data_IF_909746840681
#
_entry.id   IF_909746840681
#
_cell.length_a   1.000
_cell.length_b   1.000
_cell.length_c   1.000
_cell.angle_alpha   90.00
_cell.angle_beta   90.00
_cell.angle_gamma   90.00
#
_symmetry.space_group_name_H-M   'P 1'
#
loop_
_entity.id
_entity.type
_entity.pdbx_description
1 polymer ?
#
# COMPACT_ATOMS: atom_id res chain seq x y z
N UNK A 1 7.86 19.96 -3.66
CA UNK A 1 7.91 18.33 -4.20
C UNK A 1 6.75 18.82 -4.36
N UNK A 2 6.93 17.61 -6.22
CA UNK A 2 5.34 17.47 -6.65
C UNK A 2 4.83 16.14 -5.72
N UNK A 3 3.55 16.11 -5.98
CA UNK A 3 2.46 15.33 -5.56
C UNK A 3 3.48 13.72 -5.72
N UNK A 4 3.82 13.31 -6.97
CA UNK A 4 3.82 12.32 -7.66
C UNK A 4 5.73 11.91 -6.84
N UNK A 5 6.68 12.88 -6.36
CA UNK A 5 7.73 12.57 -5.31
C UNK A 5 7.35 12.21 -4.08
N UNK A 6 6.20 12.87 -3.81
CA UNK A 6 6.14 12.57 -2.38
C UNK A 6 5.46 11.30 -2.57
N UNK A 7 4.60 10.91 -3.41
CA UNK A 7 3.71 9.77 -3.72
C UNK A 7 4.92 8.48 -3.55
N UNK A 8 5.47 8.69 -4.43
CA UNK A 8 7.23 7.90 -4.60
C UNK A 8 7.66 7.81 -3.29
N UNK A 9 8.22 8.59 -2.96
CA UNK A 9 8.50 8.57 -0.96
C UNK A 9 8.13 7.54 -0.58
N UNK A 10 6.55 7.68 -0.24
CA UNK A 10 5.69 7.12 0.34
C UNK A 10 5.94 5.12 0.10
N UNK A 11 5.71 5.35 -1.42
CA UNK A 11 5.92 3.99 -1.43
C UNK A 11 7.35 3.07 -2.01
N UNK A 12 8.28 3.69 -1.77
CA UNK A 12 9.61 3.50 -1.13
C UNK A 12 9.82 2.83 0.15
N UNK A 13 9.21 4.03 0.85
CA UNK A 13 8.97 3.40 2.59
C UNK A 13 8.40 2.18 2.41
N UNK A 14 7.34 1.79 2.42
CA UNK A 14 6.40 0.52 2.08
C UNK A 14 7.53 -0.31 1.64
N UNK A 15 8.09 0.09 0.53
CA UNK A 15 8.91 -1.25 -0.36
C UNK A 15 9.87 -1.97 0.88
N UNK A 16 10.26 -0.55 1.81
CA UNK A 16 11.55 -0.98 2.87
C UNK A 16 10.52 -1.95 3.72
N UNK A 17 9.65 -1.59 4.22
CA UNK A 17 8.98 -2.18 5.27
C UNK A 17 8.54 -3.60 4.62
N UNK A 18 8.03 -3.87 3.40
CA UNK A 18 8.21 -5.00 2.95
C UNK A 18 9.39 -5.50 2.88
N UNK A 19 10.49 -5.25 2.90
CA UNK A 19 11.80 -6.55 2.90
C UNK A 19 12.13 -6.86 3.95
N UNK A 20 11.41 -6.36 5.52
CA UNK A 20 11.79 -6.78 6.60
C UNK A 20 11.44 -8.57 7.20
N UNK A 21 12.08 -8.67 8.26
CA UNK A 21 12.45 -10.07 8.44
C UNK A 21 10.93 -10.70 8.81
N UNK A 22 10.19 -9.97 9.33
CA UNK A 22 8.72 -10.27 10.11
C UNK A 22 7.91 -10.94 9.19
N UNK A 23 6.64 -10.99 9.77
CA UNK A 23 5.42 -11.99 9.45
C UNK A 23 4.92 -10.80 8.20
N UNK A 24 4.78 -11.68 6.90
CA UNK A 24 3.80 -11.01 5.66
C UNK A 24 2.50 -10.18 6.15
N UNK A 25 1.77 -10.46 6.89
CA UNK A 25 1.02 -9.79 7.79
C UNK A 25 1.61 -8.52 8.47
N UNK A 26 2.43 -8.37 9.42
CA UNK A 26 3.21 -6.98 9.74
C UNK A 26 4.08 -6.57 8.96
N UNK A 27 4.47 -7.03 8.39
CA UNK A 27 5.36 -5.80 7.03
C UNK A 27 3.94 -5.58 5.96
N UNK A 28 3.20 -5.70 5.58
CA UNK A 28 2.07 -5.41 5.58
C UNK A 28 1.52 -4.39 5.85
N UNK A 29 1.28 -4.43 7.34
CA UNK A 29 0.43 -3.46 8.20
C UNK A 29 1.43 -1.90 8.42
N UNK A 30 2.74 -2.56 8.28
CA UNK A 30 3.73 -1.33 8.62
C UNK A 30 3.38 -0.66 7.07
N UNK A 31 3.91 -1.46 5.81
CA UNK A 31 3.89 -0.79 5.25
C UNK A 31 2.53 0.21 4.46
N UNK A 32 1.46 -0.37 4.53
CA UNK A 32 0.50 0.82 4.62
C UNK A 32 0.59 1.51 5.66
N UNK A 33 0.97 1.68 6.69
CA UNK A 33 1.09 2.71 7.50
C UNK A 33 1.91 3.98 7.41
N UNK A 34 2.67 3.33 6.78
CA UNK A 34 4.04 4.11 5.73
C UNK A 34 3.02 4.90 4.24
N UNK A 35 1.68 4.83 3.96
CA UNK A 35 1.23 4.79 2.86
C UNK A 35 -0.29 5.69 3.42
N UNK A 36 -0.34 5.56 4.89
CA UNK A 36 -1.54 6.29 5.16
C UNK A 36 -1.79 7.53 4.66
N UNK A 37 -1.04 8.61 4.15
CA UNK A 37 -0.97 9.82 4.35
C UNK A 37 -1.20 10.23 2.30
N UNK A 38 -1.26 9.25 1.87
CA UNK A 38 -0.71 8.92 0.15
C UNK A 38 -2.75 9.30 -0.02
N UNK A 39 -3.44 9.77 -0.85
CA UNK A 39 -4.57 10.38 -1.63
C UNK A 39 -4.72 9.95 -2.69
N UNK A 40 -5.19 8.77 -2.87
CA UNK A 40 -5.62 7.84 -4.39
C UNK A 40 -6.12 9.12 -5.49
N UNK A 41 -6.86 10.38 -4.77
CA UNK A 41 -7.20 11.34 -5.91
C UNK A 41 -6.13 12.12 -6.65
N UNK A 42 -5.03 12.22 -5.78
CA UNK A 42 -4.20 12.99 -5.78
C UNK A 42 -2.93 12.34 -7.23
N UNK A 43 -3.35 11.68 -7.15
CA UNK A 43 -2.15 10.49 -8.46
C UNK A 43 -2.30 11.28 -9.51
N UNK A 44 -1.26 12.17 -10.77
CA UNK A 44 -1.02 12.24 -11.97
C UNK A 44 -1.47 11.32 -13.10
N UNK A 45 -1.34 10.27 -12.44
CA UNK A 45 -1.81 8.65 -13.46
C UNK A 45 -3.23 8.30 -12.65
N UNK A 46 -4.16 8.43 -13.28
CA UNK A 46 -5.75 8.43 -12.52
C UNK A 46 -5.88 6.86 -12.37
N UNK A 47 -4.94 5.78 -13.28
CA UNK A 47 -4.88 4.22 -12.91
C UNK A 47 -4.12 4.00 -12.34
N UNK A 48 -3.41 4.60 -11.85
CA UNK A 48 -2.56 4.18 -10.58
C UNK A 48 -3.50 4.56 -9.45
N UNK A 49 -4.09 6.05 -8.89
CA UNK A 49 -4.46 6.29 -8.65
C UNK A 49 -5.80 5.62 -7.97
N UNK A 50 -6.90 4.89 -9.24
CA UNK A 50 -7.72 3.96 -9.20
C UNK A 50 -7.00 2.22 -8.14
N UNK A 51 -6.06 1.89 -8.42
CA UNK A 51 -5.49 0.67 -8.55
C UNK A 51 -4.94 0.95 -6.88
N UNK A 52 -4.18 1.85 -6.34
CA UNK A 52 -4.54 2.02 -5.27
C UNK A 52 -5.25 2.38 -4.29
N UNK A 53 -6.72 2.69 -4.91
CA UNK A 53 -7.97 2.75 -3.96
C UNK A 53 -8.33 1.52 -3.56
N UNK A 54 -8.65 0.76 -5.00
CA UNK A 54 -8.91 -0.48 -4.62
C UNK A 54 -8.21 -1.44 -3.92
N UNK A 55 -6.83 -1.20 -3.70
CA UNK A 55 -6.00 -2.11 -2.65
C UNK A 55 -6.49 -1.66 -1.56
N UNK A 56 -6.55 0.12 -1.12
CA UNK A 56 -6.59 0.55 0.16
C UNK A 56 -8.11 -0.10 0.45
N UNK A 57 -8.72 -0.33 -0.13
CA UNK A 57 -10.58 -0.58 0.28
C UNK A 57 -10.32 -2.09 0.42
N UNK A 58 -9.66 -2.84 -0.29
CA UNK A 58 -9.75 -4.48 -0.08
C UNK A 58 -8.77 -4.79 1.18
N UNK A 59 -7.97 -3.87 1.78
CA UNK A 59 -7.28 -3.99 3.08
C UNK A 59 -7.56 -3.17 4.29
N UNK A 60 -8.97 -2.83 3.84
CA UNK A 60 -9.92 -2.24 5.15
C UNK A 60 -11.36 -2.73 5.22
N UNK A 61 -11.59 -3.77 4.50
CA UNK A 61 -12.94 -4.35 3.80
C UNK A 61 -13.36 -4.87 5.16
N UNK A 62 -12.70 -5.57 6.18
CA UNK A 62 -13.13 -6.40 7.60
C UNK A 62 -13.71 -5.41 8.47
N UNK A 63 -14.83 -5.54 9.25
CA UNK A 63 -15.02 -4.67 10.36
C UNK A 63 -13.60 -4.96 11.11
N UNK A 64 -13.95 -4.10 12.65
CA UNK A 64 -12.86 -4.23 13.71
C UNK A 64 -13.60 -5.37 14.67
N UNK A 65 -12.57 -6.14 14.83
CA UNK A 65 -13.79 -7.14 16.12
C UNK A 65 -13.61 -6.67 17.12
N UNK A 66 -12.42 -5.54 17.94
CA UNK A 66 -12.81 -5.13 19.10
C UNK A 66 -11.88 -3.41 19.30
N UNK A 67 -12.60 -2.59 19.86
CA UNK A 67 -12.63 -1.32 19.81
C UNK A 67 -10.69 -1.10 19.86
N UNK A 68 -10.28 0.11 18.86
CA UNK A 68 -9.09 0.44 18.66
C UNK A 68 -8.06 -0.58 17.64
N UNK A 69 -8.59 -1.56 17.74
CA UNK A 69 -7.99 -2.14 16.57
C UNK A 69 -7.41 -1.99 15.24
N UNK A 70 -8.61 -1.16 14.39
CA UNK A 70 -8.62 -0.59 12.69
C UNK A 70 -8.75 -1.94 12.16
N UNK A 71 -9.47 -1.21 11.44
CA UNK A 71 -10.11 -1.70 10.01
C UNK A 71 -8.49 -2.76 9.13
N UNK A 72 -7.85 -1.78 9.50
CA UNK A 72 -6.35 -2.34 8.16
C UNK A 72 -5.81 -4.25 9.29
N UNK A 73 -5.32 -3.95 10.51
CA UNK A 73 -5.44 -4.92 11.15
C UNK A 73 -6.19 -5.95 10.96
N UNK A 74 -7.53 -5.63 11.13
CA UNK A 74 -8.57 -6.63 11.53
C UNK A 74 -8.69 -7.27 9.74
N UNK A 75 -8.48 -6.59 8.77
CA UNK A 75 -8.81 -7.42 7.34
C UNK A 75 -6.98 -8.21 6.97
N UNK A 76 -6.50 -7.40 7.01
CA UNK A 76 -5.13 -8.37 7.70
C UNK A 76 -5.21 -9.68 8.23
N UNK A 77 -5.95 -9.67 9.45
CA UNK A 77 -5.79 -11.02 10.72
C UNK A 77 -6.91 -12.15 9.24
N UNK A 78 -7.14 -11.63 8.47
CA UNK A 78 -8.54 -12.36 7.57
C UNK A 78 -7.98 -13.61 6.39
N UNK A 79 -7.08 -12.44 6.16
CA UNK A 79 -6.31 -12.76 4.52
C UNK A 79 -5.62 -14.23 5.05
N UNK A 80 -5.71 -14.78 3.93
CA UNK A 80 -4.40 -16.14 3.85
C UNK A 80 -3.57 -15.29 3.36
N UNK A 81 -2.01 -16.43 3.46
CA UNK A 81 -0.81 -16.09 2.83
C UNK A 81 -1.20 -15.33 1.32
N UNK A 82 -1.61 -16.35 0.51
CA UNK A 82 -1.87 -15.85 -1.10
C UNK A 82 -2.49 -14.73 -1.10
N UNK A 83 -3.68 -14.30 -0.34
CA UNK A 83 -4.53 -13.24 -0.65
C UNK A 83 -2.90 -11.81 -0.34
N UNK A 84 -2.32 -11.99 1.55
CA UNK A 84 -1.52 -11.10 1.30
C UNK A 84 -0.51 -10.93 0.28
N UNK A 85 0.26 -11.92 -0.16
CA UNK A 85 1.24 -11.84 -1.41
C UNK A 85 0.75 -11.10 -2.48
N UNK A 86 -0.68 -11.10 -2.98
CA UNK A 86 -1.22 -10.74 -4.06
C UNK A 86 -1.42 -9.11 -3.85
N UNK A 87 -1.23 -8.61 -2.45
CA UNK A 87 -1.98 -7.65 -2.03
C UNK A 87 0.22 -6.64 -1.90
N UNK A 88 1.37 -7.68 -1.30
CA UNK A 88 2.02 -7.21 -1.54
C UNK A 88 2.74 -7.09 -2.98
N UNK A 89 2.65 -7.85 -3.62
CA UNK A 89 2.64 -7.46 -5.06
C UNK A 89 2.26 -6.31 -6.12
N UNK A 90 1.07 -6.34 -5.51
CA UNK A 90 0.24 -4.84 -6.07
C UNK A 90 1.15 -3.58 -5.85
N UNK A 91 1.40 -3.50 -4.41
CA UNK A 91 2.15 -2.82 -4.04
C UNK A 91 3.54 -2.31 -4.66
N UNK A 92 4.16 -3.03 -4.90
CA UNK A 92 5.64 -3.45 -5.74
C UNK A 92 5.11 -2.68 -7.18
N UNK A 93 3.99 -3.18 -7.94
CA UNK A 93 3.55 -2.78 -9.10
C UNK A 93 3.41 -1.61 -9.26
N UNK A 94 2.50 -0.66 -8.12
CA UNK A 94 2.53 0.75 -8.37
C UNK A 94 3.39 1.62 -8.16
N UNK A 95 4.44 0.76 -7.08
CA UNK A 95 5.59 1.31 -7.02
C UNK A 95 6.48 1.39 -7.95
N UNK A 96 6.57 0.65 -8.44
CA UNK A 96 7.63 0.16 -9.96
C UNK A 96 6.95 1.28 -11.20
N UNK A 97 5.62 1.49 -11.48
CA UNK A 97 5.15 2.56 -12.02
C UNK A 97 5.67 3.87 -11.62
N UNK A 98 5.42 4.04 -10.41
CA UNK A 98 5.73 5.34 -10.03
C UNK A 98 7.14 5.97 -10.42
N UNK A 99 8.35 4.55 -10.41
CA UNK A 99 9.67 4.95 -10.56
C UNK A 99 9.47 5.16 -12.16
N UNK A 100 9.41 4.15 -13.29
CA UNK A 100 9.27 4.09 -14.63
C UNK A 100 8.77 5.52 -14.99
N UNK A 101 7.95 6.06 -14.52
CA UNK A 101 7.13 7.56 -14.95
C UNK A 101 8.24 7.94 -15.05
N UNK A 102 9.48 8.58 -14.64
CA UNK A 102 10.85 8.96 -14.81
C UNK A 102 11.35 8.41 -15.78
N UNK A 103 10.91 9.03 -17.18
CA UNK A 103 11.47 8.83 -18.46
C UNK A 103 12.39 10.19 -18.34
N UNK A 104 13.64 9.78 -18.49
CA UNK A 104 14.56 10.92 -19.00
C UNK A 104 14.49 12.08 -19.95
N UNK A 105 14.16 12.98 -20.11
CA UNK A 105 14.39 13.70 -20.95
C UNK A 105 15.99 13.74 -21.64
#
# INVERSE_FOLDING_TARGET
MSIDSYHREKFNSAIYCLASPESLNRRLFTAFLSMITVDPEQFTDPELGRRYRELLTRVNSAPEEFEGQGTLQATLNTMSDEEMYDVAKEIISIHNELMYAIKPN
#
